data_IF_691174273968
#
_entry.id   IF_691174273968
#
_cell.length_a   1.000
_cell.length_b   1.000
_cell.length_c   1.000
_cell.angle_alpha   90.00
_cell.angle_beta   90.00
_cell.angle_gamma   90.00
#
_symmetry.space_group_name_H-M   'P 1'
#
loop_
_entity.id
_entity.type
_entity.pdbx_description
1 polymer ?
#
# COMPACT_ATOMS: atom_id res chain seq x y z
N UNK A 1 17.31 53.50 -67.47
CA UNK A 1 17.97 53.67 -66.79
C UNK A 1 18.78 52.27 -66.16
N UNK A 2 20.01 52.15 -66.63
CA UNK A 2 21.08 51.00 -65.84
C UNK A 2 20.40 49.89 -65.15
N UNK A 3 20.83 48.48 -65.95
CA UNK A 3 21.09 47.57 -65.45
C UNK A 3 22.04 47.23 -63.73
N UNK A 4 21.83 46.09 -62.99
CA UNK A 4 22.76 45.60 -62.81
C UNK A 4 22.34 44.11 -62.08
N UNK A 5 22.56 42.76 -62.07
CA UNK A 5 22.54 41.61 -61.80
C UNK A 5 23.35 40.90 -60.63
N UNK A 6 22.64 39.71 -60.03
CA UNK A 6 23.55 38.81 -59.35
C UNK A 6 24.65 39.12 -58.03
N UNK A 7 25.07 38.29 -56.92
CA UNK A 7 24.20 36.99 -56.46
C UNK A 7 25.11 36.81 -55.02
N UNK A 8 24.80 35.95 -53.58
CA UNK A 8 25.31 35.47 -53.16
C UNK A 8 25.24 35.62 -52.30
N UNK A 9 25.12 34.71 -51.06
CA UNK A 9 25.95 34.34 -50.04
C UNK A 9 25.59 35.12 -48.42
N UNK A 10 25.28 33.98 -47.64
CA UNK A 10 25.06 34.70 -45.72
C UNK A 10 23.78 34.57 -45.45
N UNK A 11 23.17 34.25 -44.50
CA UNK A 11 23.84 33.50 -43.17
C UNK A 11 22.57 33.11 -42.69
N UNK A 12 22.58 31.51 -42.23
CA UNK A 12 21.58 31.26 -41.16
C UNK A 12 21.25 31.57 -39.88
N UNK A 13 20.41 31.71 -38.89
CA UNK A 13 20.07 31.76 -37.62
C UNK A 13 18.47 31.62 -37.63
N UNK A 14 18.34 30.08 -38.03
CA UNK A 14 16.42 29.21 -37.20
C UNK A 14 17.11 29.18 -35.39
N UNK A 15 16.55 29.60 -34.93
CA UNK A 15 16.80 29.82 -33.54
C UNK A 15 15.87 29.08 -33.30
N UNK A 16 15.50 27.62 -33.12
CA UNK A 16 14.43 27.09 -32.98
C UNK A 16 14.53 26.86 -31.74
N UNK A 17 13.87 26.95 -30.68
CA UNK A 17 13.80 26.94 -29.43
C UNK A 17 13.49 25.57 -28.81
N UNK A 18 14.40 24.70 -28.94
CA UNK A 18 14.19 23.24 -28.32
C UNK A 18 13.69 23.48 -26.95
N UNK A 19 12.40 23.53 -26.79
CA UNK A 19 12.31 22.91 -24.88
C UNK A 19 12.33 21.40 -24.90
N UNK A 20 13.59 21.27 -24.55
CA UNK A 20 14.00 19.69 -23.61
C UNK A 20 13.03 19.79 -22.32
N UNK A 21 11.85 19.19 -22.08
CA UNK A 21 11.20 18.45 -21.37
C UNK A 21 11.81 17.09 -21.22
N UNK A 22 12.38 17.21 -19.82
CA UNK A 22 13.21 16.37 -19.25
C UNK A 22 12.06 15.51 -18.15
N UNK A 23 11.63 14.50 -17.92
CA UNK A 23 10.85 13.30 -17.65
C UNK A 23 11.34 13.38 -16.21
N UNK A 24 11.00 14.22 -15.51
CA UNK A 24 11.02 14.23 -14.17
C UNK A 24 11.06 13.11 -13.95
N UNK A 25 11.85 11.70 -13.03
CA UNK A 25 12.35 10.76 -12.82
C UNK A 25 11.29 11.26 -11.35
N UNK A 26 10.18 11.14 -11.21
CA UNK A 26 9.92 11.42 -9.60
C UNK A 26 10.00 10.02 -8.96
N UNK A 27 10.57 9.95 -7.66
CA UNK A 27 10.87 8.76 -7.25
C UNK A 27 9.80 8.33 -6.27
N UNK A 28 9.53 7.29 -6.52
CA UNK A 28 8.11 6.75 -5.98
C UNK A 28 8.01 7.08 -4.12
N UNK A 29 7.12 7.40 -4.23
CA UNK A 29 6.94 8.12 -2.73
C UNK A 29 7.09 6.61 -1.54
N UNK A 30 7.35 6.80 -0.42
CA UNK A 30 7.44 5.93 0.05
C UNK A 30 5.88 4.64 0.98
N UNK A 31 5.16 5.72 0.84
CA UNK A 31 3.71 5.25 0.35
C UNK A 31 3.49 4.48 -0.47
N UNK A 32 3.49 4.97 -1.49
CA UNK A 32 3.39 4.02 -2.87
C UNK A 32 4.48 2.36 -2.64
N UNK A 33 5.43 2.89 -2.37
CA UNK A 33 6.38 1.66 -2.08
C UNK A 33 5.66 0.75 -1.19
N UNK A 34 4.86 1.24 -0.16
CA UNK A 34 4.38 -0.09 0.91
C UNK A 34 3.06 -0.43 0.00
N UNK A 35 2.58 0.45 -0.56
CA UNK A 35 1.43 -0.22 -1.22
C UNK A 35 2.13 -1.20 -2.25
N UNK A 36 2.65 -0.88 -2.80
CA UNK A 36 3.25 -2.55 -4.40
C UNK A 36 3.31 -2.90 -3.42
N UNK A 37 4.60 -3.82 -2.39
CA UNK A 37 4.83 -4.52 -1.74
C UNK A 37 3.79 -5.45 -1.17
N UNK A 38 2.61 -4.47 -0.42
CA UNK A 38 1.53 -5.38 0.06
C UNK A 38 0.82 -5.91 -0.72
N UNK A 39 0.38 -4.54 -1.67
CA UNK A 39 -0.31 -5.36 -3.19
C UNK A 39 0.08 -7.03 -4.20
N UNK A 40 1.21 -6.92 -4.02
CA UNK A 40 2.47 -7.91 -4.48
C UNK A 40 2.13 -8.90 -3.78
N UNK A 41 1.98 -8.79 -2.39
CA UNK A 41 2.27 -10.54 -2.09
C UNK A 41 0.79 -10.58 -1.33
N UNK A 42 0.03 -9.61 -1.57
CA UNK A 42 -1.94 -10.40 -1.47
C UNK A 42 -2.86 -10.89 -2.28
N UNK A 43 -2.62 -9.74 -2.91
CA UNK A 43 -3.12 -10.44 -4.63
C UNK A 43 -3.25 -11.37 -5.23
N UNK A 44 -2.00 -12.01 -5.43
CA UNK A 44 -1.99 -13.81 -6.00
C UNK A 44 -1.93 -14.35 -4.66
N UNK A 45 -2.24 -14.54 -3.52
CA UNK A 45 -2.19 -15.37 -2.29
C UNK A 45 -4.22 -15.37 -2.59
N UNK A 46 -4.69 -14.34 -2.46
CA UNK A 46 -6.19 -14.36 -2.53
C UNK A 46 -6.61 -14.49 -3.78
N UNK A 47 -5.79 -14.45 -4.62
CA UNK A 47 -6.32 -15.30 -6.43
C UNK A 47 -6.01 -16.95 -6.31
N UNK A 48 -5.01 -17.57 -5.98
CA UNK A 48 -4.59 -18.58 -5.45
C UNK A 48 -5.91 -19.84 -4.81
N UNK A 49 -6.21 -18.74 -3.62
CA UNK A 49 -6.96 -19.43 -2.31
C UNK A 49 -8.38 -18.95 -2.53
N UNK A 50 -9.30 -18.55 -3.57
CA UNK A 50 -10.39 -17.86 -4.07
C UNK A 50 -11.00 -16.95 -2.42
N UNK A 51 -9.79 -16.19 -1.87
CA UNK A 51 -10.02 -15.15 -0.45
C UNK A 51 -11.00 -14.22 -1.29
N UNK A 52 -12.08 -13.75 -0.82
CA UNK A 52 -13.29 -12.50 -1.08
C UNK A 52 -12.91 -11.57 -0.74
N UNK A 53 -12.41 -11.30 0.71
CA UNK A 53 -12.11 -10.08 1.29
C UNK A 53 -11.16 -10.78 2.46
N UNK A 54 -9.96 -9.69 1.82
CA UNK A 54 -8.84 -9.40 2.99
C UNK A 54 -8.51 -7.89 4.01
N UNK A 55 -8.10 -8.18 4.59
CA UNK A 55 -7.72 -6.56 5.43
C UNK A 55 -6.25 -6.69 6.11
N UNK A 56 -5.80 -6.16 5.70
CA UNK A 56 -3.81 -6.12 6.14
C UNK A 56 -3.85 -4.79 7.44
N UNK A 57 -3.15 -4.59 8.00
CA UNK A 57 -3.16 -3.54 8.97
C UNK A 57 -1.36 -3.73 9.61
N UNK A 58 -0.55 -3.00 9.46
CA UNK A 58 0.95 -2.77 9.50
C UNK A 58 0.95 -1.83 10.26
N UNK A 59 1.29 -1.86 11.71
CA UNK A 59 2.47 -0.84 12.44
C UNK A 59 3.69 -0.68 11.98
N UNK A 60 4.18 0.66 11.28
CA UNK A 60 5.56 0.36 11.08
C UNK A 60 5.79 1.98 11.85
N UNK A 61 6.84 1.88 12.24
CA UNK A 61 7.80 3.16 12.95
C UNK A 61 6.51 4.05 13.61
N UNK A 62 5.65 3.32 14.45
CA UNK A 62 4.27 3.69 15.20
C UNK A 62 3.33 4.75 14.66
N UNK A 63 3.04 4.25 13.10
CA UNK A 63 2.31 4.68 11.93
C UNK A 63 1.41 3.45 11.58
N UNK A 64 0.24 3.05 11.71
CA UNK A 64 -0.55 2.34 10.80
C UNK A 64 -0.97 2.94 9.79
N UNK A 65 -0.50 1.65 9.15
CA UNK A 65 -0.98 1.76 7.30
C UNK A 65 -2.19 0.62 7.42
N UNK A 66 -3.32 0.68 6.63
CA UNK A 66 -4.42 -0.10 6.14
C UNK A 66 -4.53 -0.33 4.53
N UNK A 67 -4.36 -1.22 4.27
CA UNK A 67 -5.01 -2.52 3.19
C UNK A 67 -5.99 -3.00 3.22
N UNK A 68 -7.15 -2.78 2.12
CA UNK A 68 -8.02 -3.38 2.41
C UNK A 68 -8.41 -4.14 0.81
N UNK A 69 -8.61 -5.24 0.50
CA UNK A 69 -9.37 -6.09 -0.59
C UNK A 69 -10.33 -6.74 -0.24
N UNK A 70 -11.07 -6.44 -1.75
CA UNK A 70 -12.65 -7.29 -2.11
C UNK A 70 -13.44 -7.37 -0.85
N UNK A 71 -14.56 -8.10 -0.80
CA UNK A 71 -15.76 -8.07 -0.34
C UNK A 71 -15.85 -8.64 0.89
N UNK A 72 -16.41 -8.33 2.35
CA UNK A 72 -17.01 -8.94 3.82
C UNK A 72 -18.07 -9.82 3.05
N UNK A 73 -19.23 -9.45 1.97
CA UNK A 73 -19.73 -10.78 1.91
C UNK A 73 -20.01 -10.17 0.02
N UNK A 74 -20.36 -11.80 0.11
CA UNK A 74 -20.25 -11.65 -1.96
C UNK A 74 -21.64 -11.72 -2.09
N UNK A 75 -22.83 -11.63 -0.97
CA UNK A 75 -23.94 -11.54 -1.48
C UNK A 75 -24.78 -10.38 -1.62
N UNK A 76 -24.05 -9.35 -1.09
CA UNK A 76 -24.91 -7.79 -0.94
C UNK A 76 -23.40 -6.80 -1.50
N UNK A 77 -22.51 -7.49 -1.91
CA UNK A 77 -21.21 -6.50 -2.55
C UNK A 77 -20.75 -5.60 -1.58
N UNK A 78 -21.28 -6.11 0.16
CA UNK A 78 -20.43 -5.08 0.35
C UNK A 78 -18.80 -5.34 0.97
N UNK A 79 -18.04 -4.23 0.77
CA UNK A 79 -16.68 -3.94 0.70
C UNK A 79 -15.58 -4.26 2.20
N UNK A 80 -14.79 -5.26 1.83
CA UNK A 80 -14.17 -5.16 3.29
C UNK A 80 -13.39 -3.28 3.40
N UNK A 81 -13.21 -2.84 4.89
CA UNK A 81 -13.11 -2.11 5.33
C UNK A 81 -12.05 -2.36 6.54
N UNK A 82 -11.12 -1.45 7.04
CA UNK A 82 -10.26 -1.98 8.45
C UNK A 82 -11.34 -1.91 9.51
N UNK A 83 -12.43 -1.69 9.58
CA UNK A 83 -13.15 -1.67 10.87
C UNK A 83 -14.34 -2.87 10.33
N UNK A 84 -14.15 -4.03 9.38
CA UNK A 84 -14.65 -4.94 9.11
C UNK A 84 -14.46 -5.59 10.35
N UNK A 85 -15.34 -6.63 10.82
CA UNK A 85 -15.47 -7.65 11.54
C UNK A 85 -14.84 -9.03 11.23
N UNK A 86 -13.96 -9.48 11.47
CA UNK A 86 -13.64 -10.93 11.39
C UNK A 86 -13.40 -11.72 12.20
N UNK A 87 -13.98 -12.90 12.25
CA UNK A 87 -13.55 -14.48 13.15
C UNK A 87 -12.03 -14.75 13.62
N UNK A 88 -11.54 -14.23 14.35
CA UNK A 88 -10.16 -14.31 14.25
C UNK A 88 -9.43 -16.15 15.11
N UNK A 89 -10.29 -16.63 15.40
CA UNK A 89 -10.42 -17.94 16.00
C UNK A 89 -9.27 -17.80 16.73
N UNK A 90 -8.21 -18.64 16.80
CA UNK A 90 -7.22 -19.21 17.54
C UNK A 90 -6.26 -18.21 18.26
N UNK A 91 -6.55 -17.26 17.46
CA UNK A 91 -5.45 -15.71 17.73
C UNK A 91 -6.77 -14.97 19.26
N UNK A 92 -7.65 -15.75 19.22
CA UNK A 92 -8.49 -15.45 20.60
C UNK A 92 -7.72 -15.73 22.07
N UNK A 93 -6.84 -16.84 21.81
CA UNK A 93 -6.32 -17.10 23.05
C UNK A 93 -5.24 -16.49 23.18
N UNK A 94 -4.52 -15.55 22.67
CA UNK A 94 -3.62 -14.28 23.24
C UNK A 94 -4.36 -13.60 24.46
N UNK A 95 -6.11 -13.03 23.59
CA UNK A 95 -7.01 -12.58 24.72
C UNK A 95 -7.01 -13.10 26.31
N UNK A 96 -7.08 -14.69 26.08
CA UNK A 96 -7.60 -15.58 26.70
C UNK A 96 -6.28 -15.61 28.32
N UNK A 97 -5.44 -15.72 27.44
CA UNK A 97 -4.07 -15.57 27.92
C UNK A 97 -3.55 -14.55 28.90
N UNK A 98 -3.92 -13.34 27.73
CA UNK A 98 -3.82 -11.48 29.01
C UNK A 98 -4.81 -12.05 30.06
N UNK A 99 -5.97 -12.29 29.97
CA UNK A 99 -6.72 -12.32 31.18
C UNK A 99 -6.19 -12.73 31.90
N UNK A 100 -5.31 -14.30 32.16
CA UNK A 100 -4.78 -15.28 32.41
C UNK A 100 -3.53 -14.84 33.59
N UNK A 101 -3.02 -13.72 32.68
CA UNK A 101 -1.86 -12.60 33.00
C UNK A 101 -2.39 -11.95 33.88
N UNK A 102 -3.53 -11.11 33.93
CA UNK A 102 -3.97 -10.20 34.31
C UNK A 102 -4.49 -10.83 36.04
N UNK A 103 -4.78 -12.08 36.01
CA UNK A 103 -5.18 -13.03 37.09
C UNK A 103 -4.12 -13.44 37.79
N UNK A 104 -2.82 -13.67 37.21
CA UNK A 104 -1.46 -14.15 38.08
C UNK A 104 -1.13 -12.81 38.55
N UNK A 105 -1.22 -11.41 38.28
CA UNK A 105 -0.49 -9.77 38.54
C UNK A 105 -1.20 -9.78 39.61
N UNK A 106 -2.51 -9.89 39.50
CA UNK A 106 -3.54 -9.69 40.96
C UNK A 106 -3.44 -11.09 42.23
N UNK A 107 -2.98 -11.83 41.81
CA UNK A 107 -2.41 -12.61 43.31
C UNK A 107 -3.39 -13.86 42.85
N UNK A 108 -4.22 -13.93 41.85
CA UNK A 108 -5.82 -14.98 42.08
C UNK A 108 -5.96 -16.34 41.37
N UNK A 109 -4.60 -16.42 41.16
CA UNK A 109 -3.86 -17.67 40.28
C UNK A 109 -2.33 -17.75 40.24
N UNK A 110 -1.47 -18.80 40.42
CA UNK A 110 -0.32 -19.29 39.96
C UNK A 110 -0.37 -20.17 38.74
N UNK A 111 0.92 -19.98 38.08
CA UNK A 111 0.59 -20.77 37.38
C UNK A 111 0.91 -22.63 37.37
N UNK A 112 1.61 -22.35 38.61
CA UNK A 112 1.84 -24.10 39.13
C UNK A 112 0.65 -24.60 40.09
N UNK A 113 -0.62 -23.65 39.95
CA UNK A 113 -1.66 -24.21 40.68
C UNK A 113 -2.15 -25.61 39.70
N UNK A 114 -2.94 -26.60 40.79
CA UNK A 114 -3.68 -27.89 40.34
C UNK A 114 -4.91 -27.23 39.84
N UNK A 115 -5.01 -28.00 38.11
CA UNK A 115 -6.18 -27.79 37.84
C UNK A 115 -7.63 -28.40 38.33
#
# INVERSE_FOLDING_TARGET
>A
MRDTRFPCLCGIAASTLLFATTPAIAGEAPADRLKALVDAAVQPVMKANDIPGLAVAISLKGEPHYFSYGLASKEDGRRVTPETLFEIGSVSKTFTATLAGYALTQDKMRLDDRA
#
